data_IF_218725069004
#
_entry.id   IF_218725069004
#
_cell.length_a   1.000
_cell.length_b   1.000
_cell.length_c   1.000
_cell.angle_alpha   90.00
_cell.angle_beta   90.00
_cell.angle_gamma   90.00
#
_symmetry.space_group_name_H-M   'P 1'
#
loop_
_entity.id
_entity.type
_entity.pdbx_description
1 polymer ?
#
# COMPACT_ATOMS: atom_id res chain seq x y z
N UNK A 1 37.03 20.19 2.60
CA UNK A 1 37.46 18.52 2.40
C UNK A 1 36.33 17.74 2.53
N UNK A 2 35.49 17.87 2.95
CA UNK A 2 34.43 17.04 3.61
C UNK A 2 33.42 16.97 2.49
N UNK A 3 33.30 17.54 1.58
CA UNK A 3 32.16 17.21 0.60
C UNK A 3 32.92 16.82 -0.75
N UNK A 4 34.12 16.37 -0.61
CA UNK A 4 34.78 15.94 -1.93
C UNK A 4 34.81 14.01 -1.64
N UNK A 5 34.68 13.31 -0.56
CA UNK A 5 34.81 12.05 -0.14
C UNK A 5 33.24 11.30 -0.09
N UNK A 6 32.22 11.98 -0.53
CA UNK A 6 30.73 11.70 -0.60
C UNK A 6 30.60 10.79 -1.96
N UNK A 7 31.36 11.18 -3.20
CA UNK A 7 30.82 10.63 -4.33
C UNK A 7 31.39 8.98 -4.42
N UNK A 8 32.30 8.54 -3.98
CA UNK A 8 33.15 7.53 -3.65
C UNK A 8 32.07 6.73 -2.93
N UNK A 9 31.15 6.54 -1.95
CA UNK A 9 30.05 6.02 -1.37
C UNK A 9 28.99 5.70 -2.05
N UNK A 10 28.37 6.83 -3.13
CA UNK A 10 27.60 6.35 -4.15
C UNK A 10 28.04 5.42 -5.56
N UNK A 11 29.64 5.03 -5.69
CA UNK A 11 30.02 4.05 -6.69
C UNK A 11 29.87 2.88 -5.95
N UNK A 12 29.81 2.59 -4.41
CA UNK A 12 29.55 1.05 -3.58
C UNK A 12 27.91 0.89 -3.64
N UNK A 13 27.67 2.10 -3.91
CA UNK A 13 25.69 1.51 -3.39
C UNK A 13 25.30 1.02 -4.80
N UNK A 14 24.68 -1.03 -4.18
CA UNK A 14 23.65 -1.38 -4.74
C UNK A 14 23.06 -0.71 -6.05
N UNK A 15 22.92 -0.78 -7.11
CA UNK A 15 21.95 -0.66 -7.77
C UNK A 15 20.60 -0.21 -7.80
N UNK A 16 19.74 -0.66 -6.57
CA UNK A 16 18.57 -1.02 -6.69
C UNK A 16 19.00 0.70 -5.32
N UNK A 17 20.03 1.25 -4.97
CA UNK A 17 19.71 2.40 -3.71
C UNK A 17 19.93 3.82 -4.69
N UNK A 18 20.40 3.42 -5.98
CA UNK A 18 20.88 4.46 -6.95
C UNK A 18 19.78 5.39 -7.93
N UNK A 19 18.78 4.98 -7.25
CA UNK A 19 17.01 5.67 -7.94
C UNK A 19 16.73 6.90 -6.78
N UNK A 20 17.72 7.44 -6.46
CA UNK A 20 17.41 9.09 -5.98
C UNK A 20 17.81 10.05 -7.48
N UNK A 21 18.53 9.63 -8.33
CA UNK A 21 19.19 10.51 -9.08
C UNK A 21 18.80 10.53 -10.79
N UNK A 22 17.36 9.81 -10.88
CA UNK A 22 16.67 10.13 -12.28
C UNK A 22 15.96 11.22 -12.21
N UNK A 23 15.68 11.54 -13.29
CA UNK A 23 14.27 13.23 -13.36
C UNK A 23 12.96 12.03 -13.39
N UNK A 24 12.09 12.58 -12.72
CA UNK A 24 10.72 12.01 -12.29
C UNK A 24 10.38 11.28 -13.53
N UNK A 25 10.60 10.38 -14.32
CA UNK A 25 9.99 8.98 -14.95
C UNK A 25 9.32 8.13 -14.24
N UNK A 26 8.21 8.16 -13.15
CA UNK A 26 7.46 7.40 -12.67
C UNK A 26 7.92 6.19 -13.41
N UNK A 27 8.06 4.82 -12.11
CA UNK A 27 8.99 3.94 -13.13
C UNK A 27 7.62 3.42 -13.62
N UNK A 28 7.40 2.85 -14.62
CA UNK A 28 6.07 2.56 -15.26
C UNK A 28 6.79 0.76 -14.72
N UNK A 29 6.15 0.46 -13.28
CA UNK A 29 6.02 -1.06 -12.51
C UNK A 29 5.74 -1.97 -13.77
N UNK A 30 6.46 -2.90 -13.93
CA UNK A 30 6.00 -4.38 -14.98
C UNK A 30 4.54 -4.31 -14.27
N UNK A 31 3.65 -4.88 -15.64
CA UNK A 31 2.19 -5.33 -15.14
C UNK A 31 2.24 -6.43 -14.25
N UNK A 32 1.89 -5.72 -13.47
CA UNK A 32 1.79 -6.75 -11.69
C UNK A 32 0.05 -6.86 -11.44
N UNK A 33 -0.51 -8.09 -11.50
CA UNK A 33 -1.88 -8.53 -10.80
C UNK A 33 -2.26 -7.58 -9.62
N UNK A 34 -1.23 -7.35 -8.90
CA UNK A 34 -1.34 -6.87 -7.52
C UNK A 34 -0.77 -5.35 -7.32
N UNK A 35 -1.81 -4.40 -6.87
CA UNK A 35 -2.23 -3.20 -6.84
C UNK A 35 -1.74 -2.83 -5.37
N UNK A 36 -1.21 -1.18 -4.84
CA UNK A 36 -0.56 -1.14 -3.73
C UNK A 36 -1.70 -0.29 -3.44
N UNK A 37 -1.18 0.11 -2.45
CA UNK A 37 -2.00 1.00 -1.26
C UNK A 37 -1.26 2.93 -1.12
N UNK A 38 -2.01 3.67 -1.66
CA UNK A 38 -1.36 5.27 -1.69
C UNK A 38 -0.63 4.87 -0.26
N UNK A 39 0.32 5.59 -0.52
CA UNK A 39 1.21 6.00 1.33
C UNK A 39 0.58 7.78 1.31
N UNK A 40 -0.25 7.45 2.51
CA UNK A 40 -0.71 9.15 2.87
C UNK A 40 -0.31 9.72 3.92
N UNK A 41 1.22 10.03 3.50
CA UNK A 41 2.01 10.23 5.07
C UNK A 41 2.35 9.15 5.81
N UNK A 42 2.36 9.21 6.86
CA UNK A 42 2.14 8.39 7.92
C UNK A 42 2.29 6.69 7.99
N UNK A 43 1.09 6.51 7.30
CA UNK A 43 0.59 5.46 6.80
C UNK A 43 0.97 4.08 6.40
N UNK A 44 2.15 4.24 6.50
CA UNK A 44 2.97 3.41 5.85
C UNK A 44 2.45 1.73 7.13
N UNK A 45 2.63 1.76 7.64
CA UNK A 45 2.38 1.16 8.62
C UNK A 45 1.03 0.08 8.73
N UNK A 46 0.10 0.71 8.75
CA UNK A 46 -1.55 0.56 8.38
C UNK A 46 -1.21 0.02 6.74
N UNK A 47 -0.71 0.42 5.35
CA UNK A 47 -1.14 -0.41 4.42
C UNK A 47 -0.03 -1.35 4.12
N UNK A 48 0.61 -1.83 5.39
CA UNK A 48 1.24 -3.06 5.15
C UNK A 48 0.60 -4.18 6.27
N UNK A 49 -0.14 -3.48 6.92
CA UNK A 49 -0.92 -4.62 7.72
C UNK A 49 -2.46 -5.01 6.96
N UNK A 50 -2.70 -3.95 5.91
CA UNK A 50 -3.87 -4.47 5.25
C UNK A 50 -3.52 -5.13 4.36
N UNK A 51 -2.73 -4.98 3.64
CA UNK A 51 -2.01 -5.76 2.54
C UNK A 51 -2.17 -7.48 2.88
N UNK A 52 -1.41 -7.31 4.35
CA UNK A 52 -1.68 -9.26 4.31
C UNK A 52 -2.85 -9.62 4.94
N UNK A 53 -3.90 -8.78 5.39
CA UNK A 53 -5.19 -9.01 5.74
C UNK A 53 -5.85 -9.43 4.19
N UNK A 54 -6.08 -8.49 3.03
CA UNK A 54 -6.60 -8.70 2.46
C UNK A 54 -5.88 -9.99 1.11
N UNK A 55 -4.24 -10.84 2.08
CA UNK A 55 -4.13 -11.53 1.37
C UNK A 55 -4.49 -12.98 2.46
N UNK A 56 -4.87 -12.83 3.20
CA UNK A 56 -5.54 -13.84 4.14
C UNK A 56 -6.84 -14.31 3.44
N UNK A 57 -7.32 -15.74 2.75
CA UNK A 57 -8.45 -15.73 2.38
C UNK A 57 -9.55 -16.12 3.83
N UNK A 58 -9.29 -16.92 4.36
CA UNK A 58 -9.87 -16.73 5.61
C UNK A 58 -10.79 -15.55 6.18
N UNK A 59 -9.45 -14.33 6.79
CA UNK A 59 -9.95 -13.28 6.69
C UNK A 59 -11.48 -12.61 5.86
N UNK A 60 -10.63 -12.67 4.61
CA UNK A 60 -11.75 -12.05 3.96
C UNK A 60 -12.74 -12.53 3.73
N UNK A 61 -12.96 -14.32 3.71
CA UNK A 61 -14.11 -14.76 3.76
C UNK A 61 -15.23 -14.24 4.86
N UNK A 62 -14.77 -14.58 6.00
CA UNK A 62 -15.15 -14.23 7.58
C UNK A 62 -15.83 -12.69 7.11
N UNK A 63 -14.90 -11.91 6.36
CA UNK A 63 -15.58 -10.49 6.67
C UNK A 63 -16.85 -10.70 5.77
N UNK A 64 -16.74 -10.89 4.74
CA UNK A 64 -17.74 -11.46 3.30
C UNK A 64 -18.94 -12.10 4.28
N UNK A 65 -18.99 -13.19 5.29
CA UNK A 65 -19.60 -13.38 5.67
C UNK A 65 -20.73 -12.20 7.03
N UNK A 66 -19.57 -11.61 7.14
CA UNK A 66 -19.80 -10.51 8.32
C UNK A 66 -20.54 -9.92 7.85
N UNK A 67 -20.45 -9.46 6.37
CA UNK A 67 -21.22 -8.15 5.77
C UNK A 67 -22.53 -8.62 5.33
N UNK A 68 -22.70 -9.80 4.59
CA UNK A 68 -23.80 -10.59 4.73
C UNK A 68 -25.36 -11.21 5.66
N UNK A 69 -24.67 -10.66 6.99
CA UNK A 69 -25.57 -11.00 7.87
C UNK A 69 -26.53 -10.14 8.87
N UNK A 70 -25.80 -8.62 8.52
CA UNK A 70 -26.50 -7.78 8.81
C UNK A 70 -25.51 -6.13 8.72
N UNK A 71 -26.23 -4.97 9.35
CA UNK A 71 -25.62 -3.93 8.97
C UNK A 71 -24.33 -3.68 9.83
N UNK A 72 -23.45 -3.76 9.17
CA UNK A 72 -22.09 -3.65 9.59
C UNK A 72 -21.98 -2.55 10.26
N UNK A 73 -20.77 -2.67 11.50
CA UNK A 73 -20.17 -1.41 11.41
C UNK A 73 -18.53 -0.61 11.14
N UNK A 74 -18.77 0.35 10.88
CA UNK A 74 -18.33 1.01 10.14
C UNK A 74 -16.94 0.41 9.51
N UNK A 75 -16.42 -0.11 10.48
CA UNK A 75 -14.67 -0.55 9.66
C UNK A 75 -14.94 -1.92 9.01
N UNK A 76 -15.36 -2.51 9.79
CA UNK A 76 -15.92 -3.86 8.80
C UNK A 76 -16.46 -3.21 7.11
N UNK A 77 -17.26 -2.81 7.28
CA UNK A 77 -18.01 -1.78 5.77
C UNK A 77 -16.72 -1.27 5.29
N UNK A 78 -16.33 -0.43 5.99
CA UNK A 78 -14.69 0.51 5.06
C UNK A 78 -13.74 -0.78 4.47
N UNK A 79 -13.38 -1.87 5.04
CA UNK A 79 -12.33 -2.90 4.57
C UNK A 79 -13.24 -3.67 3.77
N UNK A 80 -14.77 -4.13 3.79
CA UNK A 80 -15.31 -4.48 2.60
C UNK A 80 -14.47 -3.76 1.31
N UNK A 81 -15.63 -2.27 1.46
CA UNK A 81 -15.17 -1.27 0.06
C UNK A 81 -13.58 -0.97 -0.05
N UNK A 82 -12.89 -1.74 0.69
CA UNK A 82 -10.94 -1.56 0.42
C UNK A 82 -10.74 -2.62 -0.53
N UNK A 83 -11.06 -3.70 0.43
CA UNK A 83 -10.63 -4.97 -0.37
C UNK A 83 -11.27 -5.19 -1.92
N UNK A 84 -12.76 -4.90 -1.97
CA UNK A 84 -13.38 -4.84 -3.27
C UNK A 84 -12.27 -3.92 -4.40
N UNK A 85 -12.11 -2.90 -3.81
CA UNK A 85 -10.96 -1.47 -4.77
C UNK A 85 -9.72 -2.65 -5.01
N UNK A 86 -9.29 -2.88 -4.20
CA UNK A 86 -7.85 -3.56 -4.32
C UNK A 86 -7.80 -4.75 -5.41
N UNK A 87 -9.21 -5.36 -5.11
CA UNK A 87 -9.24 -6.48 -6.53
C UNK A 87 -9.90 -5.78 -7.96
N UNK A 88 -10.75 -4.78 -8.08
CA UNK A 88 -10.76 -4.51 -9.21
C UNK A 88 -10.85 -3.51 -9.62
N UNK A 89 -9.67 -2.61 -8.97
CA UNK A 89 -8.70 -1.44 -9.71
C UNK A 89 -7.23 -1.86 -10.33
N UNK A 90 -6.86 -0.77 -10.96
CA UNK A 90 -5.78 -0.88 -11.90
C UNK A 90 -4.89 0.09 -11.23
N UNK A 91 -4.92 1.09 -10.24
CA UNK A 91 -4.79 2.06 -9.61
C UNK A 91 -4.11 1.96 -8.07
N UNK A 92 -2.99 2.33 -7.45
CA UNK A 92 -3.13 2.26 -5.83
C UNK A 92 -4.67 3.21 -5.06
N UNK A 93 -4.58 2.14 -4.50
CA UNK A 93 -6.05 2.70 -3.52
C UNK A 93 -5.78 3.54 -2.01
N UNK A 94 -6.76 4.70 -1.52
CA UNK A 94 -6.38 5.40 -0.53
C UNK A 94 -7.03 5.03 0.35
N UNK A 95 -6.19 4.33 1.38
CA UNK A 95 -6.42 4.18 2.71
C UNK A 95 -7.26 5.59 3.96
N UNK A 96 -7.86 6.78 3.54
CA UNK A 96 -8.16 7.76 4.28
C UNK A 96 -9.93 6.76 5.02
N UNK A 97 -10.49 6.02 4.11
CA UNK A 97 -11.70 5.73 4.80
C UNK A 97 -11.37 4.53 5.95
N UNK A 98 -10.71 3.92 6.12
CA UNK A 98 -10.08 3.55 7.44
C UNK A 98 -9.45 4.17 8.19
N UNK A 99 -8.43 4.86 7.85
CA UNK A 99 -7.81 6.13 9.14
C UNK A 99 -9.21 7.22 9.36
N UNK A 100 -10.49 6.88 9.36
CA UNK A 100 -10.88 8.23 9.33
C UNK A 100 -12.52 7.27 10.51
N UNK A 101 -12.44 5.82 10.12
CA UNK A 101 -13.30 5.33 11.03
C UNK A 101 -12.40 4.37 12.06
N UNK A 102 -11.07 4.67 12.49
CA UNK A 102 -10.33 4.49 13.75
C UNK A 102 -10.04 5.49 14.41
N UNK A 103 -10.99 6.94 14.25
CA UNK A 103 -10.61 8.05 14.85
C UNK A 103 -11.38 8.27 15.93
#
# INVERSE_FOLDING_TARGET
EIFANQWRLLEAMPLFWRRKLTPAVEPVSPPSDFIGLKNQGKTCHLNTVLQVLFRTNEFRLALQECAAADKLEPLPDALCSLFDKLETSNRSVSTKPISATLK
#
